data_IF_774579748335
#
_entry.id   IF_774579748335
#
_cell.length_a   1.000
_cell.length_b   1.000
_cell.length_c   1.000
_cell.angle_alpha   90.00
_cell.angle_beta   90.00
_cell.angle_gamma   90.00
#
_symmetry.space_group_name_H-M   'P 1'
#
loop_
_entity.id
_entity.type
_entity.pdbx_description
1 polymer ?
#
# COMPACT_ATOMS: atom_id res chain seq x y z
N UNK A 1 -13.10 -26.61 -6.62
CA UNK A 1 -12.20 -26.18 -7.63
C UNK A 1 -13.19 -24.43 -8.26
N UNK A 2 -14.31 -25.00 -8.33
CA UNK A 2 -15.72 -23.81 -8.89
C UNK A 2 -15.46 -22.60 -8.05
N UNK A 3 -15.23 -22.77 -6.51
CA UNK A 3 -15.42 -22.08 -5.53
C UNK A 3 -14.60 -20.64 -5.49
N UNK A 4 -13.15 -21.36 -5.71
CA UNK A 4 -11.88 -20.39 -6.05
C UNK A 4 -12.20 -19.67 -7.04
N UNK A 5 -12.28 -20.06 -8.35
CA UNK A 5 -12.72 -19.34 -9.53
C UNK A 5 -13.89 -18.45 -9.41
N UNK A 6 -15.16 -19.05 -8.96
CA UNK A 6 -15.99 -17.62 -8.56
C UNK A 6 -15.45 -16.52 -7.64
N UNK A 7 -14.82 -16.97 -6.48
CA UNK A 7 -14.42 -15.81 -5.78
C UNK A 7 -13.37 -14.60 -6.17
N UNK A 8 -12.32 -15.63 -7.38
CA UNK A 8 -11.77 -15.11 -7.81
C UNK A 8 -11.72 -14.03 -9.22
N UNK A 9 -12.65 -14.56 -10.01
CA UNK A 9 -14.01 -13.56 -10.52
C UNK A 9 -14.24 -12.39 -10.29
N UNK A 10 -14.81 -12.83 -9.04
CA UNK A 10 -16.12 -11.89 -8.28
C UNK A 10 -14.93 -10.53 -7.80
N UNK A 11 -13.79 -10.71 -7.11
CA UNK A 11 -12.64 -10.29 -6.71
C UNK A 11 -12.32 -9.17 -7.95
N UNK A 12 -11.99 -9.77 -9.60
CA UNK A 12 -11.29 -9.58 -10.51
C UNK A 12 -12.81 -7.84 -10.54
N UNK A 13 -13.78 -8.25 -11.01
CA UNK A 13 -15.17 -7.51 -11.26
C UNK A 13 -15.23 -6.58 -10.21
N UNK A 14 -15.37 -6.82 -9.09
CA UNK A 14 -15.20 -5.69 -7.77
C UNK A 14 -13.98 -4.63 -8.21
N UNK A 15 -13.19 -5.20 -8.30
CA UNK A 15 -11.54 -4.62 -8.13
C UNK A 15 -11.57 -3.83 -9.39
N UNK A 16 -12.16 -3.98 -10.76
CA UNK A 16 -11.72 -3.43 -12.12
C UNK A 16 -12.78 -2.25 -12.21
N UNK A 17 -14.70 -2.95 -11.84
CA UNK A 17 -15.29 -1.69 -11.52
C UNK A 17 -15.00 -0.53 -10.60
N UNK A 18 -14.48 -0.76 -9.34
CA UNK A 18 -14.20 0.04 -8.74
C UNK A 18 -12.88 0.89 -9.41
N UNK A 19 -11.98 0.37 -10.08
CA UNK A 19 -11.18 0.94 -10.88
C UNK A 19 -11.48 2.03 -11.65
N UNK A 20 -12.66 2.12 -12.44
CA UNK A 20 -12.99 2.81 -13.82
C UNK A 20 -14.40 3.35 -13.26
N UNK A 21 -15.21 2.73 -12.09
CA UNK A 21 -16.53 3.53 -11.71
C UNK A 21 -15.89 5.11 -11.14
N UNK A 22 -15.28 5.42 -10.34
CA UNK A 22 -14.55 6.92 -9.99
C UNK A 22 -13.46 6.71 -8.74
N UNK A 23 -12.77 7.75 -8.45
CA UNK A 23 -11.96 8.20 -7.52
C UNK A 23 -12.83 7.61 -6.15
N UNK A 24 -13.61 7.81 -5.52
CA UNK A 24 -13.96 7.62 -4.72
C UNK A 24 -14.70 6.14 -4.28
N UNK A 25 -15.01 5.48 -5.18
CA UNK A 25 -14.94 3.68 -5.25
C UNK A 25 -13.54 3.19 -4.90
N UNK A 26 -12.85 3.69 -5.88
CA UNK A 26 -11.60 3.26 -5.52
C UNK A 26 -10.70 3.06 -4.43
N UNK A 27 -10.97 4.48 -3.74
CA UNK A 27 -10.67 5.44 -2.29
C UNK A 27 -11.14 3.96 -1.08
N UNK A 28 -12.54 3.83 -1.65
CA UNK A 28 -12.80 3.33 -0.41
C UNK A 28 -12.49 1.76 -0.72
N UNK A 29 -12.69 1.09 -1.68
CA UNK A 29 -11.70 -0.16 -1.77
C UNK A 29 -10.70 -0.65 -1.23
N UNK A 30 -9.69 1.08 -1.58
CA UNK A 30 -8.30 0.03 -0.80
C UNK A 30 -8.50 0.81 0.48
N UNK A 31 -9.11 1.80 0.78
CA UNK A 31 -9.08 2.10 2.09
C UNK A 31 -9.46 0.58 3.14
N UNK A 32 -10.78 -0.32 2.92
CA UNK A 32 -10.88 -1.53 3.15
C UNK A 32 -9.87 -2.01 2.94
N UNK A 33 -9.48 -2.29 2.26
CA UNK A 33 -7.79 -3.42 2.02
C UNK A 33 -6.76 -3.12 2.61
N UNK A 34 -6.48 -1.82 2.94
CA UNK A 34 -5.37 -1.29 3.85
C UNK A 34 -5.74 -1.66 4.88
N UNK A 35 -6.19 -1.42 5.74
CA UNK A 35 -6.87 -1.76 7.05
C UNK A 35 -7.13 -3.30 7.10
N UNK A 36 -7.51 -3.78 6.39
CA UNK A 36 -7.83 -5.50 6.34
C UNK A 36 -5.97 -6.02 6.39
N UNK A 37 -5.74 -5.47 5.53
CA UNK A 37 -3.54 -5.77 5.53
C UNK A 37 -3.12 -5.50 7.30
N UNK A 38 -3.20 -3.92 7.43
CA UNK A 38 -2.94 -3.78 8.74
C UNK A 38 -3.46 -4.83 9.70
N UNK A 39 -4.80 -5.00 10.02
CA UNK A 39 -5.43 -5.61 11.21
C UNK A 39 -4.45 -7.80 11.01
N UNK A 40 -4.44 -8.02 9.76
CA UNK A 40 -3.48 -9.34 9.32
C UNK A 40 -2.33 -9.19 10.01
N UNK A 41 -1.13 -8.11 9.11
CA UNK A 41 -0.33 -7.70 9.95
C UNK A 41 0.23 -7.39 11.35
N UNK A 42 -0.88 -6.61 11.71
CA UNK A 42 -0.85 -6.85 13.78
C UNK A 42 -1.19 -8.32 14.07
N UNK A 43 -2.14 -9.24 13.79
CA UNK A 43 -2.23 -10.54 13.88
C UNK A 43 -1.02 -11.27 13.74
N UNK A 44 -0.45 -10.95 12.44
CA UNK A 44 1.11 -12.17 12.53
C UNK A 44 2.26 -11.67 13.27
N UNK A 45 2.16 -10.11 13.93
CA UNK A 45 3.26 -9.22 14.60
C UNK A 45 2.85 -10.28 16.48
N UNK A 46 1.56 -10.06 16.48
CA UNK A 46 1.12 -10.40 17.91
C UNK A 46 1.61 -11.80 18.12
N UNK A 47 1.71 -12.55 17.18
CA UNK A 47 1.32 -14.19 17.64
C UNK A 47 3.03 -14.60 18.25
N UNK A 48 3.75 -13.15 17.22
CA UNK A 48 5.51 -13.61 17.30
C UNK A 48 5.51 -12.91 18.72
N UNK A 49 4.91 -11.62 19.46
CA UNK A 49 5.17 -10.88 20.49
C UNK A 49 3.34 -9.73 21.04
N UNK A 50 3.27 -10.88 22.20
CA UNK A 50 1.93 -10.56 22.60
C UNK A 50 1.92 -8.63 22.54
N UNK A 51 2.75 -8.11 23.40
CA UNK A 51 3.27 -6.70 23.25
C UNK A 51 2.92 -6.01 22.62
N UNK A 52 2.91 -6.48 20.98
CA UNK A 52 2.37 -5.08 19.51
C UNK A 52 1.12 -4.95 20.51
N UNK A 53 1.30 -3.57 20.00
CA UNK A 53 0.15 -2.44 20.41
C UNK A 53 -0.72 -2.66 18.87
N UNK A 54 -2.27 -2.94 18.61
CA UNK A 54 -2.72 -2.84 17.17
C UNK A 54 -2.68 -1.55 17.07
N UNK A 55 -3.17 -0.31 17.80
CA UNK A 55 -3.05 0.54 17.62
C UNK A 55 -1.74 1.17 16.62
N UNK A 56 -0.32 1.25 17.26
CA UNK A 56 0.56 1.64 16.83
C UNK A 56 0.83 1.27 15.04
N UNK A 57 0.26 0.20 14.82
CA UNK A 57 0.26 -0.60 13.43
C UNK A 57 -0.94 0.28 12.84
N UNK A 58 -2.26 0.06 13.04
CA UNK A 58 -3.42 0.98 12.50
C UNK A 58 -2.74 2.13 12.09
N UNK A 59 -2.80 2.73 13.09
CA UNK A 59 -2.15 4.61 13.21
C UNK A 59 -1.15 4.93 11.98
N UNK A 60 0.21 4.07 12.31
CA UNK A 60 0.99 4.30 11.05
C UNK A 60 0.88 3.93 9.95
N UNK A 61 -0.11 2.94 9.36
CA UNK A 61 -0.22 2.75 7.99
C UNK A 61 -1.23 3.49 7.63
N UNK A 62 -2.67 3.09 8.23
CA UNK A 62 -3.45 4.60 7.80
C UNK A 62 -3.40 6.14 7.16
N UNK A 63 -2.25 6.34 8.71
CA UNK A 63 -1.96 7.73 8.21
C UNK A 63 -1.34 7.71 7.19
N UNK A 64 0.45 6.62 6.50
CA UNK A 64 0.79 6.93 5.63
C UNK A 64 0.37 6.34 4.17
N UNK A 65 -0.96 5.99 4.07
CA UNK A 65 -1.71 5.68 3.58
C UNK A 65 -2.51 6.93 2.60
N UNK A 66 -3.19 7.68 3.67
CA UNK A 66 -4.32 9.14 3.94
C UNK A 66 -3.11 9.91 3.18
N UNK A 67 -2.16 10.21 3.77
CA UNK A 67 -0.55 11.51 3.74
C UNK A 67 -0.80 10.77 1.57
N UNK A 68 -0.08 10.13 1.34
CA UNK A 68 0.42 9.45 0.18
C UNK A 68 -1.26 9.67 -0.18
N UNK A 69 -2.53 9.33 -0.35
CA UNK A 69 -3.37 9.69 -1.22
C UNK A 69 -3.85 11.28 -1.33
N UNK A 70 -3.60 11.85 -0.07
CA UNK A 70 -3.92 13.20 0.07
C UNK A 70 -3.16 14.21 -1.00
N UNK A 71 -1.61 13.52 -1.35
CA UNK A 71 -0.77 14.25 -2.11
C UNK A 71 -0.45 14.53 -3.16
N UNK A 72 -1.75 12.54 -3.61
CA UNK A 72 -1.79 12.52 -4.82
C UNK A 72 -2.96 13.68 -5.57
N UNK A 73 -4.21 14.17 -4.66
CA UNK A 73 -4.82 14.68 -5.09
C UNK A 73 -4.14 16.45 -5.75
N UNK A 74 -5.24 16.31 -7.13
CA UNK A 74 -4.70 17.79 -7.98
C UNK A 74 -4.92 19.01 -7.28
N UNK A 75 -5.23 19.18 -5.93
CA UNK A 75 -4.79 20.79 -5.09
C UNK A 75 -3.47 20.94 -5.09
N UNK A 76 -2.75 20.22 -5.58
CA UNK A 76 -1.27 20.71 -5.54
C UNK A 76 -0.96 21.60 -6.37
N UNK A 77 -2.01 21.50 -7.86
CA UNK A 77 -2.08 22.15 -9.32
C UNK A 77 -2.28 23.91 -9.16
N UNK A 78 -3.09 23.38 -8.47
CA UNK A 78 -3.78 25.40 -8.05
C UNK A 78 -2.83 26.05 -7.17
N UNK A 79 -2.27 24.85 -6.03
CA UNK A 79 -0.93 26.05 -5.37
C UNK A 79 0.34 26.51 -6.04
N UNK A 80 -0.24 26.26 -7.27
CA UNK A 80 1.86 26.79 -8.47
C UNK A 80 2.63 26.14 -8.11
N UNK A 81 2.69 24.77 -7.41
CA UNK A 81 3.98 24.05 -8.05
C UNK A 81 4.60 23.41 -8.68
N UNK A 82 5.59 23.87 -9.11
CA UNK A 82 6.44 23.75 -10.97
C UNK A 82 6.42 22.20 -10.88
N UNK A 83 6.75 21.29 -11.96
CA UNK A 83 7.39 19.86 -11.43
C UNK A 83 8.77 19.58 -10.76
N UNK A 84 9.23 20.50 -10.55
CA UNK A 84 10.59 20.17 -9.69
C UNK A 84 9.70 20.20 -7.94
N UNK A 85 8.94 21.15 -7.81
CA UNK A 85 8.42 21.61 -6.14
C UNK A 85 7.39 19.98 -6.40
N UNK A 86 6.52 19.66 -7.30
CA UNK A 86 6.10 18.53 -7.18
C UNK A 86 6.57 17.12 -6.51
N UNK A 87 7.57 16.91 -7.29
CA UNK A 87 8.85 15.72 -6.80
C UNK A 87 9.00 15.84 -5.66
N UNK A 88 9.86 17.22 -4.89
CA UNK A 88 9.92 17.53 -3.55
C UNK A 88 8.83 17.35 -2.71
N UNK A 89 8.06 17.67 -3.38
CA UNK A 89 6.53 17.43 -2.34
C UNK A 89 5.96 16.21 -1.81
N UNK A 90 6.13 15.22 -3.13
CA UNK A 90 6.13 14.13 -3.10
C UNK A 90 6.61 13.27 -2.12
N UNK A 91 8.23 13.49 -2.25
CA UNK A 91 9.02 12.85 -1.17
C UNK A 91 9.20 13.07 -0.07
N UNK A 92 8.94 14.61 0.36
CA UNK A 92 9.12 15.16 1.63
C UNK A 92 7.53 14.89 2.35
N UNK A 93 6.17 14.74 1.62
CA UNK A 93 5.08 14.87 2.54
C UNK A 93 4.92 13.50 2.59
N UNK A 94 5.09 12.43 1.54
CA UNK A 94 5.18 11.00 1.58
C UNK A 94 5.96 10.37 2.67
N UNK A 95 7.27 10.40 2.67
CA UNK A 95 8.14 10.05 3.75
C UNK A 95 8.07 10.83 4.85
N UNK A 96 8.59 11.78 4.71
CA UNK A 96 8.47 12.90 6.01
C UNK A 96 7.11 13.22 6.42
N UNK A 97 6.34 13.11 6.28
CA UNK A 97 5.00 13.91 6.52
C UNK A 97 4.52 12.93 7.63
N UNK A 98 4.29 11.17 7.48
CA UNK A 98 4.05 10.12 8.34
C UNK A 98 4.86 10.00 9.10
N UNK A 99 6.78 10.17 8.66
CA UNK A 99 7.58 10.30 10.07
C UNK A 99 7.19 11.16 10.76
N UNK A 100 6.84 12.44 10.70
CA UNK A 100 7.24 13.46 11.67
C UNK A 100 5.76 13.30 12.62
N UNK A 101 4.56 12.78 12.01
CA UNK A 101 3.40 12.24 12.72
C UNK A 101 3.49 11.08 13.51
N UNK A 102 4.05 10.34 13.27
CA UNK A 102 4.73 9.45 13.64
C UNK A 102 5.59 9.35 14.97
N UNK A 103 6.85 10.43 15.51
CA UNK A 103 7.19 10.66 16.89
C UNK A 103 6.86 10.83 17.46
N UNK A 104 5.52 11.32 17.86
CA UNK A 104 4.18 11.63 18.85
C UNK A 104 3.88 9.69 19.29
N UNK A 105 3.53 9.43 18.52
CA UNK A 105 3.19 8.08 19.05
C UNK A 105 4.71 7.08 19.00
N UNK A 106 5.42 7.31 18.62
CA UNK A 106 7.26 6.95 19.17
C UNK A 106 7.20 7.13 20.31
N UNK A 107 7.52 8.42 20.94
CA UNK A 107 7.45 8.64 22.46
C UNK A 107 6.62 8.50 23.39
N UNK A 108 5.01 8.16 22.92
CA UNK A 108 4.13 7.64 23.78
C UNK A 108 4.48 5.88 23.93
N UNK A 109 4.87 5.43 22.83
CA UNK A 109 5.01 3.94 22.82
C UNK A 109 6.00 3.76 23.70
N UNK A 110 7.60 4.83 24.01
CA UNK A 110 8.62 4.56 24.71
C UNK A 110 8.45 5.06 25.78
N UNK A 111 7.67 5.80 26.19
CA UNK A 111 6.71 6.13 27.71
C UNK A 111 5.97 5.22 28.49
N UNK A 112 5.66 4.36 27.34
CA UNK A 112 4.45 2.75 27.89
C UNK A 112 5.76 1.85 28.72
N UNK A 113 5.35 1.98 30.41
CA UNK A 113 6.06 1.51 31.63
C UNK A 113 6.06 -0.45 30.84
N UNK A 114 5.04 -0.43 30.23
CA UNK A 114 4.75 -1.96 29.87
C UNK A 114 5.40 -2.32 28.87
N UNK A 115 6.59 -2.04 28.25
CA UNK A 115 7.64 -2.33 27.49
C UNK A 115 7.61 -2.33 26.43
N UNK A 116 8.23 -2.73 25.39
CA UNK A 116 8.25 -2.99 23.78
C UNK A 116 7.62 -1.60 22.90
N UNK A 117 8.13 -0.70 23.73
CA UNK A 117 8.12 0.67 22.87
C UNK A 117 8.63 0.85 21.42
N UNK A 118 9.89 0.22 21.41
CA UNK A 118 10.96 0.24 20.32
C UNK A 118 10.08 -0.71 19.46
N UNK A 119 9.77 -2.19 19.60
CA UNK A 119 8.89 -3.07 18.79
C UNK A 119 7.72 -2.20 18.51
N UNK A 120 6.60 -1.80 19.16
CA UNK A 120 5.64 -0.91 18.30
C UNK A 120 5.56 0.17 17.48
N UNK A 121 7.02 0.80 17.96
CA UNK A 121 7.39 1.83 17.09
C UNK A 121 8.08 1.08 16.21
N UNK A 122 8.80 0.47 16.05
CA UNK A 122 9.29 -0.23 14.52
C UNK A 122 8.25 -0.98 13.46
N UNK A 123 7.65 -1.60 14.44
CA UNK A 123 6.39 -2.43 13.54
C UNK A 123 5.58 -1.39 12.89
N UNK A 124 5.33 -0.20 13.54
CA UNK A 124 4.12 0.72 13.15
C UNK A 124 4.80 1.67 11.52
N UNK A 125 6.14 1.66 11.77
CA UNK A 125 6.89 2.24 10.69
C UNK A 125 7.18 0.91 9.44
N UNK A 126 7.07 -0.30 10.04
CA UNK A 126 6.92 -1.27 9.10
C UNK A 126 5.36 -0.81 8.26
N UNK A 127 4.85 -0.96 9.12
CA UNK A 127 3.49 -1.13 8.22
C UNK A 127 3.00 -0.04 7.45
N UNK A 128 3.57 1.05 8.17
CA UNK A 128 3.35 2.38 7.06
C UNK A 128 4.32 2.37 5.53
N UNK A 129 5.67 1.96 5.67
CA UNK A 129 5.95 1.37 4.40
C UNK A 129 6.17 0.29 3.45
N UNK A 130 5.45 -0.89 4.43
CA UNK A 130 4.55 -1.86 3.32
C UNK A 130 3.56 -2.19 3.21
N UNK A 131 2.42 -1.68 3.86
CA UNK A 131 1.28 -1.45 3.31
C UNK A 131 0.87 0.15 3.18
N UNK A 132 1.38 1.31 3.84
CA UNK A 132 0.55 2.20 3.59
C UNK A 132 0.53 3.14 2.81
N UNK A 133 2.07 3.35 2.36
CA UNK A 133 2.98 4.17 1.32
C UNK A 133 2.65 3.01 -0.45
N UNK A 134 2.75 1.88 -0.33
CA UNK A 134 2.50 1.65 -1.51
C UNK A 134 1.52 1.52 -2.07
N UNK A 135 0.52 1.27 -1.27
CA UNK A 135 -1.04 1.38 -1.61
C UNK A 135 -1.78 2.96 -1.97
N UNK A 136 -0.91 3.74 -1.25
CA UNK A 136 -1.23 5.40 -1.65
C UNK A 136 -0.42 5.71 -2.64
N UNK A 137 0.62 5.16 -3.18
CA UNK A 137 1.31 5.45 -4.43
C UNK A 137 0.56 5.09 -5.09
N UNK A 138 -0.50 4.16 -5.37
CA UNK A 138 -1.23 3.70 -6.63
C UNK A 138 -1.92 4.91 -6.94
N UNK A 139 -2.61 5.75 -6.42
CA UNK A 139 -3.49 7.05 -6.32
C UNK A 139 -2.35 8.53 -7.21
N UNK A 140 -0.79 7.98 -7.27
CA UNK A 140 -0.46 9.05 -8.08
C UNK A 140 -0.32 8.64 -9.79
N UNK A 141 -0.52 7.60 -9.89
CA UNK A 141 -0.66 7.01 -11.29
C UNK A 141 -2.11 7.98 -12.13
N UNK A 142 -3.46 7.86 -11.17
CA UNK A 142 -4.18 8.65 -11.47
C UNK A 142 -4.28 10.23 -12.08
N UNK A 143 -4.24 10.42 -13.54
CA UNK A 143 -4.63 11.66 -14.42
C UNK A 143 -5.60 12.34 -13.91
N UNK A 144 -4.71 13.49 -13.51
CA UNK A 144 -5.75 15.11 -13.16
C UNK A 144 -5.71 15.95 -14.31
N UNK A 145 -5.52 15.63 -15.40
CA UNK A 145 -4.48 16.51 -16.43
C UNK A 145 -5.24 17.94 -16.64
N UNK A 146 -6.47 17.82 -16.63
CA UNK A 146 -7.66 19.87 -17.37
C UNK A 146 -8.48 19.72 -16.64
N UNK A 147 -9.09 18.50 -15.70
CA UNK A 147 -10.50 19.16 -15.32
C UNK A 147 -11.11 18.40 -13.93
N UNK A 148 -9.92 17.83 -13.10
CA UNK A 148 -10.62 16.99 -12.32
C UNK A 148 -11.24 15.51 -13.03
N UNK A 149 -11.34 15.30 -14.00
CA UNK A 149 -11.94 14.08 -14.41
C UNK A 149 -10.75 12.94 -13.96
N UNK A 150 -11.52 11.95 -13.08
CA UNK A 150 -11.11 10.86 -12.96
C UNK A 150 -10.44 10.15 -13.84
N UNK A 151 -9.48 9.71 -14.31
CA UNK A 151 -8.97 8.69 -14.97
C UNK A 151 -8.18 7.06 -14.62
N UNK A 152 -9.65 6.26 -14.20
CA UNK A 152 -8.60 4.88 -13.66
C UNK A 152 -7.59 4.61 -14.53
N UNK A 153 -7.61 4.57 -15.85
CA UNK A 153 -6.87 3.25 -16.95
C UNK A 153 -5.86 3.25 -16.82
N UNK A 154 -4.83 4.55 -16.22
CA UNK A 154 -3.39 4.10 -15.64
C UNK A 154 -2.98 2.65 -14.50
N UNK A 155 -4.11 2.99 -13.37
CA UNK A 155 -4.47 2.02 -12.78
C UNK A 155 -4.68 0.28 -13.35
N UNK A 156 -5.41 0.71 -13.98
CA UNK A 156 -5.90 -0.89 -14.62
C UNK A 156 -4.90 -1.56 -15.28
N UNK A 157 -3.88 -0.39 -15.94
CA UNK A 157 -2.49 -1.03 -16.90
C UNK A 157 -1.81 -1.47 -16.50
N UNK A 158 -1.51 -0.75 -14.83
CA UNK A 158 -0.51 -1.25 -13.95
C UNK A 158 -0.99 -2.91 -13.27
N UNK A 159 -2.15 -2.77 -12.93
CA UNK A 159 -2.70 -4.01 -12.52
C UNK A 159 -2.31 -5.20 -13.34
N UNK A 160 -3.02 -4.64 -15.05
CA UNK A 160 -2.66 -6.01 -16.08
C UNK A 160 -1.45 -6.35 -16.14
N UNK A 161 -0.50 -5.17 -15.95
CA UNK A 161 1.19 -5.50 -16.16
C UNK A 161 1.57 -6.30 -15.13
N UNK A 162 1.11 -6.16 -13.70
CA UNK A 162 1.55 -7.02 -12.54
C UNK A 162 0.80 -8.82 -12.76
N UNK A 163 -0.24 -8.40 -13.14
CA UNK A 163 -0.86 -9.80 -13.39
C UNK A 163 -0.23 -10.65 -14.68
N UNK A 164 0.02 -10.20 -16.26
CA UNK A 164 0.78 -10.46 -17.16
C UNK A 164 2.07 -10.93 -16.43
N UNK A 165 2.85 -10.07 -15.75
CA UNK A 165 4.24 -10.53 -15.42
C UNK A 165 4.00 -11.87 -14.67
N UNK A 166 2.91 -12.07 -13.35
CA UNK A 166 3.13 -13.29 -12.92
C UNK A 166 2.55 -14.03 -13.96
N UNK A 167 2.18 -14.33 -14.47
CA UNK A 167 1.87 -15.16 -15.62
C UNK A 167 2.87 -15.65 -16.17
N UNK A 168 3.59 -14.81 -17.08
CA UNK A 168 4.57 -15.03 -17.58
C UNK A 168 6.20 -15.69 -17.03
N UNK A 169 5.98 -15.31 -15.63
CA UNK A 169 7.09 -15.74 -15.22
C UNK A 169 7.05 -16.98 -14.40
N UNK A 170 5.76 -17.56 -14.22
CA UNK A 170 5.11 -19.11 -14.17
C UNK A 170 5.42 -19.85 -15.43
N UNK A 171 5.09 -19.13 -16.56
CA UNK A 171 5.20 -20.00 -17.91
C UNK A 171 6.54 -20.31 -18.12
N UNK A 172 7.23 -19.03 -18.23
CA UNK A 172 8.61 -18.99 -18.72
C UNK A 172 9.87 -19.66 -17.66
N UNK A 173 9.35 -19.49 -16.11
CA UNK A 173 9.93 -20.52 -15.26
C UNK A 173 10.09 -21.93 -15.15
N UNK A 174 8.71 -22.15 -15.96
CA UNK A 174 8.39 -23.89 -15.88
C UNK A 174 9.02 -24.31 -17.33
N UNK A 175 9.14 -23.74 -18.21
CA UNK A 175 9.55 -24.35 -19.82
C UNK A 175 11.30 -24.04 -19.36
N UNK A 176 11.96 -22.80 -19.02
CA UNK A 176 12.93 -22.01 -19.21
C UNK A 176 14.13 -22.19 -17.82
N UNK A 177 13.42 -22.53 -16.54
CA UNK A 177 13.76 -22.30 -15.46
C UNK A 177 14.38 -23.50 -14.94
N UNK A 178 16.21 -23.59 -14.93
CA UNK A 178 17.15 -24.20 -14.91
C UNK A 178 18.19 -23.69 -12.96
N UNK A 179 17.78 -22.40 -13.31
CA UNK A 179 18.49 -22.16 -11.69
C UNK A 179 17.26 -21.18 -10.90
N UNK A 180 17.45 -21.76 -9.40
CA UNK A 180 16.61 -21.50 -8.94
C UNK A 180 17.03 -19.93 -7.78
N UNK A 181 16.60 -19.16 -7.82
CA UNK A 181 17.04 -17.82 -7.38
C UNK A 181 16.94 -17.57 -5.51
N UNK A 182 16.08 -18.52 -4.83
CA UNK A 182 16.22 -18.29 -3.12
C UNK A 182 15.46 -19.94 -3.09
N UNK A 183 15.95 -21.04 -2.94
CA UNK A 183 15.21 -21.95 -2.53
C UNK A 183 14.87 -21.75 -0.80
N UNK A 184 15.10 -20.83 -0.24
CA UNK A 184 15.11 -21.03 1.28
C UNK A 184 13.54 -20.56 1.46
N UNK A 185 13.48 -19.02 0.69
CA UNK A 185 12.51 -18.18 1.12
C UNK A 185 11.37 -18.50 -0.11
N UNK A 186 11.90 -19.28 -1.43
CA UNK A 186 10.68 -19.71 -2.29
C UNK A 186 11.15 -20.54 -2.96
N UNK A 187 11.03 -22.03 -2.59
CA UNK A 187 11.65 -23.14 -3.27
C UNK A 187 11.13 -23.18 -5.23
N UNK A 188 10.18 -22.52 -5.50
CA UNK A 188 9.77 -22.60 -7.02
C UNK A 188 9.98 -21.38 -8.16
N UNK A 189 10.54 -20.67 -7.41
CA UNK A 189 11.88 -19.33 -7.94
C UNK A 189 12.35 -19.71 -8.81
N UNK A 190 12.46 -19.39 -10.29
CA UNK A 190 13.66 -19.12 -11.04
C UNK A 190 13.62 -18.79 -12.09
#
# INVERSE_FOLDING_TARGET
MLQRAISGLVFVVVLCGAILWSFWSLLALFSLIVVIGLFEFHKLRSTENPNVKKWSILYSGILAFATSVFISMPMQKELGFDFYNHIKTLFFCTICFPGILAIPLMIADMLDENGGGYQNTSNGIFAAFYIGIPFGLLFHLIDFSDSFHYDGRPILAFFILIWSNDTFAYLSGKFLGKHKLWERISPNKT
#
